data_IF_155924446632
#
_entry.id   IF_155924446632
#
_cell.length_a   1.000
_cell.length_b   1.000
_cell.length_c   1.000
_cell.angle_alpha   90.00
_cell.angle_beta   90.00
_cell.angle_gamma   90.00
#
_symmetry.space_group_name_H-M   'P 1'
#
loop_
_entity.id
_entity.type
_entity.pdbx_description
1 polymer ?
#
# COMPACT_ATOMS: atom_id res chain seq x y z
N UNK A 1 -33.95 -31.20 -20.14
CA UNK A 1 -33.44 -30.81 -18.83
C UNK A 1 -32.43 -29.49 -18.88
N UNK A 2 -33.07 -28.63 -18.13
CA UNK A 2 -32.86 -27.13 -17.98
C UNK A 2 -31.55 -27.34 -17.43
N UNK A 3 -30.39 -27.07 -18.31
CA UNK A 3 -29.04 -26.70 -17.86
C UNK A 3 -29.66 -25.31 -16.86
N UNK A 4 -29.55 -24.59 -16.19
CA UNK A 4 -29.38 -23.85 -15.52
C UNK A 4 -27.65 -23.11 -14.92
N UNK A 5 -27.02 -22.43 -15.63
CA UNK A 5 -25.64 -22.12 -15.54
C UNK A 5 -25.54 -22.05 -14.23
N UNK A 6 -24.53 -22.58 -13.69
CA UNK A 6 -24.13 -22.61 -11.93
C UNK A 6 -23.97 -20.73 -12.13
N UNK A 7 -24.24 -19.93 -11.76
CA UNK A 7 -24.15 -18.41 -11.46
C UNK A 7 -23.12 -17.99 -11.16
N UNK A 8 -23.10 -17.19 -11.94
CA UNK A 8 -21.34 -16.25 -12.00
C UNK A 8 -21.71 -15.90 -10.96
N UNK A 9 -20.81 -15.46 -10.24
CA UNK A 9 -20.77 -15.03 -8.35
C UNK A 9 -20.72 -13.70 -8.88
N UNK A 10 -21.77 -12.79 -8.71
CA UNK A 10 -21.52 -11.23 -9.57
C UNK A 10 -20.23 -10.85 -8.87
N UNK A 11 -19.34 -9.84 -9.75
CA UNK A 11 -18.12 -9.91 -9.32
C UNK A 11 -17.96 -8.41 -8.13
N UNK A 12 -17.84 -8.43 -7.24
CA UNK A 12 -17.95 -7.46 -6.05
C UNK A 12 -17.71 -6.39 -6.60
N UNK A 13 -18.78 -5.74 -6.18
CA UNK A 13 -18.66 -4.02 -6.98
C UNK A 13 -17.62 -3.20 -6.42
N UNK A 14 -16.71 -2.71 -7.17
CA UNK A 14 -15.59 -2.12 -6.04
C UNK A 14 -16.23 -0.92 -5.52
N UNK A 15 -15.65 -1.17 -4.48
CA UNK A 15 -15.96 0.37 -3.10
C UNK A 15 -14.70 0.21 -2.36
N UNK A 16 -14.37 2.06 -2.85
CA UNK A 16 -13.18 2.03 -2.40
C UNK A 16 -12.96 2.73 -1.14
N UNK A 17 -11.94 2.16 -0.17
CA UNK A 17 -12.03 2.81 1.04
C UNK A 17 -12.14 4.15 1.51
N UNK A 18 -13.30 4.84 2.24
CA UNK A 18 -13.45 6.40 1.96
C UNK A 18 -12.86 6.53 3.43
N UNK A 19 -11.75 7.50 2.88
CA UNK A 19 -10.77 7.90 3.92
C UNK A 19 -11.00 9.32 4.47
N UNK A 20 -12.13 9.81 4.51
CA UNK A 20 -13.06 11.38 4.73
C UNK A 20 -13.17 11.45 6.25
N UNK A 21 -12.72 12.29 7.21
CA UNK A 21 -12.92 12.62 8.29
C UNK A 21 -12.59 11.04 9.29
N UNK A 22 -11.31 10.53 8.87
CA UNK A 22 -10.71 9.23 9.76
C UNK A 22 -9.38 9.83 9.92
N UNK A 23 -9.56 9.21 11.52
CA UNK A 23 -8.23 9.06 11.89
C UNK A 23 -7.12 7.48 11.29
N UNK A 24 -6.37 7.82 10.32
CA UNK A 24 -5.44 6.62 9.79
C UNK A 24 -4.00 6.65 10.22
N UNK A 25 -3.65 5.40 10.77
CA UNK A 25 -2.47 5.31 11.62
C UNK A 25 -1.44 4.68 10.42
N UNK A 26 -0.63 5.68 10.08
CA UNK A 26 -0.01 5.26 9.13
C UNK A 26 0.88 3.99 9.31
N UNK A 27 1.19 3.22 8.56
CA UNK A 27 2.39 2.08 8.73
C UNK A 27 3.44 2.75 9.01
N UNK A 28 4.33 1.69 10.50
CA UNK A 28 5.56 1.82 11.25
C UNK A 28 6.12 0.84 11.19
N UNK A 29 7.57 0.62 10.60
CA UNK A 29 8.41 -0.24 10.72
C UNK A 29 9.06 -0.29 11.70
N UNK A 30 8.80 -1.67 12.49
CA UNK A 30 8.92 -2.45 13.47
C UNK A 30 7.84 -1.81 14.91
N UNK A 31 7.18 -0.81 14.95
CA UNK A 31 6.20 -0.28 15.87
C UNK A 31 4.67 -0.70 15.82
N UNK A 32 4.46 -0.40 14.04
CA UNK A 32 3.24 -0.43 13.98
C UNK A 32 2.34 -2.15 14.16
N UNK A 33 3.24 -3.25 14.57
CA UNK A 33 2.89 -4.29 14.94
C UNK A 33 1.37 -4.77 15.65
N UNK A 34 0.68 -5.96 15.74
CA UNK A 34 -0.49 -5.55 15.46
C UNK A 34 -1.21 -5.48 17.40
N UNK A 35 -0.57 -5.65 18.37
CA UNK A 35 -0.97 -4.87 19.75
C UNK A 35 -0.56 -3.40 19.90
N UNK A 36 0.20 -2.96 18.59
CA UNK A 36 0.40 -1.09 19.08
C UNK A 36 -1.02 -0.93 17.87
N UNK A 37 -1.65 -1.68 16.76
CA UNK A 37 -2.64 -1.30 16.38
C UNK A 37 -3.83 -1.32 16.80
N UNK A 38 -4.02 -2.09 18.12
CA UNK A 38 -5.37 -2.71 19.04
C UNK A 38 -5.08 -1.30 20.17
N UNK A 39 -4.26 -0.86 20.26
CA UNK A 39 -4.13 0.39 21.07
C UNK A 39 -4.71 1.52 20.56
N UNK A 40 -4.17 1.94 19.11
CA UNK A 40 -4.75 2.96 18.45
C UNK A 40 -6.00 2.84 18.01
N UNK A 41 -6.68 2.04 18.29
CA UNK A 41 -7.96 1.35 17.94
C UNK A 41 -9.18 1.93 18.95
N UNK A 42 -8.23 1.33 20.54
CA UNK A 42 -9.01 1.54 20.93
C UNK A 42 -9.04 2.71 21.85
N UNK A 43 -7.94 3.89 21.14
CA UNK A 43 -8.08 5.06 21.39
C UNK A 43 -8.80 5.82 20.66
N UNK A 44 -9.24 5.77 19.47
CA UNK A 44 -10.47 6.07 18.22
C UNK A 44 -9.79 5.89 17.22
N UNK A 45 -8.75 5.27 16.35
CA UNK A 45 -8.37 5.64 15.55
C UNK A 45 -9.48 4.64 13.99
N UNK A 46 -9.87 5.00 13.09
CA UNK A 46 -10.67 4.15 12.20
C UNK A 46 -10.12 3.53 11.36
N UNK A 47 -8.72 3.82 10.90
CA UNK A 47 -8.16 2.81 9.56
C UNK A 47 -6.51 2.37 10.30
N UNK A 48 -6.40 0.75 10.19
CA UNK A 48 -4.99 0.70 10.26
C UNK A 48 -4.44 0.09 9.24
N UNK A 49 -3.00 0.19 9.27
CA UNK A 49 -2.24 -0.66 8.11
C UNK A 49 -1.07 -1.32 9.15
N UNK A 50 -0.90 -2.69 8.60
CA UNK A 50 0.56 -3.41 8.51
C UNK A 50 1.54 -2.79 8.44
N UNK A 51 2.87 -3.19 9.49
CA UNK A 51 4.73 -2.89 9.50
C UNK A 51 4.68 -3.19 7.57
N UNK A 52 5.78 -2.30 7.11
CA UNK A 52 6.21 -2.69 5.87
C UNK A 52 6.65 -4.69 5.76
N UNK A 53 5.80 -4.36 4.72
CA UNK A 53 6.15 -5.79 4.14
C UNK A 53 6.81 -6.62 3.06
N UNK A 54 8.14 -6.92 2.44
CA UNK A 54 9.34 -7.23 1.23
C UNK A 54 8.25 -8.37 0.40
N UNK A 55 8.03 -7.74 -0.46
CA UNK A 55 7.00 -8.53 -1.85
C UNK A 55 8.08 -10.06 -2.09
N UNK A 56 8.80 -9.64 -2.46
CA UNK A 56 10.21 -11.04 -2.14
C UNK A 56 10.78 -11.85 -0.99
N UNK A 57 10.40 -11.59 0.13
CA UNK A 57 10.27 -11.99 0.77
C UNK A 57 8.73 -12.79 1.44
N UNK A 58 7.28 -12.50 1.05
CA UNK A 58 6.38 -12.70 0.49
C UNK A 58 6.32 -13.96 0.04
N UNK A 59 6.93 -13.90 -0.87
CA UNK A 59 7.01 -15.06 -1.94
C UNK A 59 8.17 -15.93 -1.85
N UNK A 60 8.88 -15.80 -0.85
CA UNK A 60 9.83 -16.99 -0.46
C UNK A 60 9.29 -17.74 0.65
N UNK A 61 7.68 -17.23 1.19
CA UNK A 61 6.88 -17.66 2.46
C UNK A 61 7.44 -17.61 3.66
N UNK A 62 7.95 -16.63 3.43
CA UNK A 62 8.81 -16.31 5.21
C UNK A 62 7.89 -16.13 6.07
N UNK A 63 7.52 -16.76 7.27
CA UNK A 63 6.73 -17.15 8.21
C UNK A 63 6.51 -15.25 8.56
N UNK A 64 7.91 -14.84 8.89
CA UNK A 64 8.10 -13.87 9.89
C UNK A 64 7.27 -12.54 8.93
N UNK A 65 7.22 -11.95 7.84
CA UNK A 65 6.63 -11.57 7.02
C UNK A 65 5.54 -11.27 6.72
N UNK A 66 4.67 -13.00 6.69
CA UNK A 66 3.72 -13.42 6.26
C UNK A 66 2.61 -12.53 7.78
N UNK A 67 3.48 -13.10 9.03
CA UNK A 67 2.81 -12.44 10.74
C UNK A 67 2.83 -11.14 10.50
N UNK A 68 3.82 -10.22 9.63
CA UNK A 68 3.42 -8.82 9.74
C UNK A 68 1.80 -8.51 9.28
N UNK A 69 1.39 -9.67 8.12
CA UNK A 69 0.19 -9.10 7.77
C UNK A 69 -1.37 -9.71 8.19
N UNK A 70 -1.29 -9.70 9.56
CA UNK A 70 -2.24 -10.24 10.27
C UNK A 70 -3.64 -9.30 10.78
N UNK A 71 -4.61 -9.45 10.38
CA UNK A 71 -5.77 -8.42 10.94
C UNK A 71 -6.46 -8.98 12.43
N UNK A 72 -6.79 -8.09 13.09
CA UNK A 72 -7.40 -8.55 14.68
C UNK A 72 -9.02 -8.03 14.09
N UNK A 73 -10.14 -8.41 14.89
CA UNK A 73 -11.32 -8.96 14.96
C UNK A 73 -11.64 -7.26 14.79
N UNK A 74 -11.19 -6.38 16.10
CA UNK A 74 -10.85 -4.80 16.00
C UNK A 74 -10.82 -3.83 14.75
N UNK A 75 -10.08 -4.29 14.15
CA UNK A 75 -9.81 -3.28 12.63
C UNK A 75 -10.80 -3.56 12.03
N UNK A 76 -11.66 -2.40 11.64
CA UNK A 76 -12.70 -2.20 10.94
C UNK A 76 -12.34 -2.34 9.74
N UNK A 77 -11.89 -1.50 9.42
CA UNK A 77 -10.32 -0.93 7.91
C UNK A 77 -8.96 -1.43 8.57
N UNK A 78 -8.92 -2.17 7.63
CA UNK A 78 -7.28 -2.79 7.77
C UNK A 78 -6.62 -2.93 6.42
N UNK A 79 -5.48 -2.25 6.40
CA UNK A 79 -4.73 -2.61 5.00
C UNK A 79 -3.43 -3.07 5.28
N UNK A 80 -2.62 -3.67 4.56
CA UNK A 80 -1.26 -4.25 4.32
C UNK A 80 -0.78 -3.30 2.93
N UNK A 81 0.95 -3.03 3.86
CA UNK A 81 2.28 -2.13 3.13
C UNK A 81 2.59 -3.03 2.46
N UNK A 82 3.21 -2.62 1.36
CA UNK A 82 4.50 -4.10 0.57
C UNK A 82 5.17 -2.87 0.33
N UNK A 83 6.41 -3.46 -0.12
CA UNK A 83 7.84 -2.79 -0.68
C UNK A 83 8.33 -3.76 -1.52
N UNK A 84 8.50 -3.01 -2.79
CA UNK A 84 9.19 -3.90 -4.11
C UNK A 84 9.60 -2.68 -4.95
N UNK A 85 10.54 -3.33 -6.18
CA UNK A 85 10.75 -2.39 -6.87
C UNK A 85 10.62 -2.97 -8.60
N UNK A 86 10.28 -4.36 -8.53
CA UNK A 86 9.62 -5.45 -8.86
C UNK A 86 8.36 -5.35 -9.33
N UNK A 87 8.06 -5.45 -10.84
CA UNK A 87 6.61 -5.30 -11.26
C UNK A 87 6.20 -7.15 -11.11
N UNK A 88 6.90 -7.69 -11.59
CA UNK A 88 6.73 -9.62 -11.38
C UNK A 88 6.16 -9.52 -9.71
N UNK A 89 7.13 -9.05 -8.74
CA UNK A 89 6.68 -9.24 -7.32
C UNK A 89 5.56 -8.73 -7.01
N UNK A 90 5.00 -7.60 -7.40
CA UNK A 90 4.13 -6.66 -7.38
C UNK A 90 2.67 -7.58 -7.50
N UNK A 91 2.69 -7.71 -8.75
CA UNK A 91 1.97 -8.33 -9.18
C UNK A 91 1.36 -9.83 -8.62
N UNK A 92 2.39 -10.65 -8.22
CA UNK A 92 2.26 -11.84 -7.88
C UNK A 92 1.79 -11.80 -6.51
N UNK A 93 2.39 -10.89 -5.29
CA UNK A 93 1.99 -10.74 -4.43
C UNK A 93 0.71 -10.11 -4.67
N UNK A 94 0.63 -8.87 -4.84
CA UNK A 94 -1.07 -8.49 -5.08
C UNK A 94 -2.45 -9.43 -5.55
N UNK A 95 -2.01 -10.35 -6.29
CA UNK A 95 -2.84 -11.58 -6.74
C UNK A 95 -3.31 -12.15 -5.13
N UNK A 96 -2.23 -12.95 -4.51
CA UNK A 96 -1.76 -13.87 -3.62
C UNK A 96 -2.98 -12.50 -2.21
N UNK A 97 -2.37 -11.71 -2.23
CA UNK A 97 -3.21 -10.67 -1.29
C UNK A 97 -4.66 -11.03 -1.21
N UNK A 98 -5.21 -10.59 -2.72
CA UNK A 98 -6.18 -10.78 -2.95
C UNK A 98 -7.56 -11.83 -2.98
N UNK A 99 -6.42 -13.24 -3.00
CA UNK A 99 -7.33 -14.55 -2.98
C UNK A 99 -7.07 -15.11 -1.30
N UNK A 100 -6.16 -14.99 -0.80
CA UNK A 100 -6.05 -15.57 0.54
C UNK A 100 -5.88 -14.44 2.21
N UNK A 101 -5.61 -13.03 1.50
CA UNK A 101 -6.21 -12.27 3.29
C UNK A 101 -7.55 -11.27 2.54
N UNK A 102 -8.26 -11.33 4.09
CA UNK A 102 -9.25 -10.00 4.30
C UNK A 102 -8.65 -8.82 4.13
N UNK A 103 -7.99 -8.09 3.56
CA UNK A 103 -7.91 -6.95 3.91
C UNK A 103 -8.89 -6.27 3.05
N UNK A 104 -8.84 -4.55 3.18
CA UNK A 104 -9.40 -3.32 2.37
C UNK A 104 -8.94 -2.61 1.73
N UNK A 105 -7.36 -2.52 1.97
CA UNK A 105 -6.40 -1.93 0.70
C UNK A 105 -5.23 -2.19 0.92
N UNK A 106 -4.46 -2.32 0.06
CA UNK A 106 -2.97 -2.35 -0.37
C UNK A 106 -2.18 -1.19 -0.15
N UNK A 107 -1.04 -0.99 0.87
CA UNK A 107 -0.47 0.54 0.49
C UNK A 107 0.54 -0.14 -0.02
N UNK A 108 1.51 0.55 -1.29
CA UNK A 108 2.55 0.95 -1.64
C UNK A 108 3.55 1.41 -1.07
N UNK A 109 5.14 0.88 -0.56
CA UNK A 109 6.12 1.88 0.20
C UNK A 109 6.69 2.53 -0.83
N UNK A 110 6.79 3.95 -0.95
CA UNK A 110 7.11 4.63 -1.92
C UNK A 110 7.88 5.49 -1.10
N UNK A 111 7.87 5.45 0.07
CA UNK A 111 8.75 6.66 1.35
C UNK A 111 10.04 6.03 1.71
N UNK A 112 10.35 4.92 1.50
CA UNK A 112 11.28 4.22 3.27
C UNK A 112 12.30 4.69 2.22
N UNK A 113 13.38 4.75 3.46
CA UNK A 113 14.80 5.54 3.00
C UNK A 113 15.94 4.86 3.25
N UNK A 114 15.92 3.41 3.75
CA UNK A 114 16.48 2.52 3.90
C UNK A 114 17.43 2.20 2.96
N UNK A 115 18.80 2.38 2.96
CA UNK A 115 19.72 2.19 2.01
C UNK A 115 19.04 0.48 1.13
N UNK A 116 18.88 -0.54 1.89
CA UNK A 116 19.23 -2.00 1.57
C UNK A 116 17.39 -1.81 0.76
N UNK A 117 16.84 -0.88 1.04
CA UNK A 117 15.29 -1.26 0.67
C UNK A 117 15.74 -0.26 -0.71
N UNK A 118 16.11 0.91 -0.70
CA UNK A 118 16.56 1.74 -2.19
C UNK A 118 17.67 0.98 -2.86
N UNK A 119 18.41 -0.25 -2.70
CA UNK A 119 19.25 -0.83 -3.25
C UNK A 119 18.43 -1.80 -4.48
N UNK A 120 17.51 -2.83 -3.26
CA UNK A 120 16.39 -3.13 -4.21
C UNK A 120 15.58 -2.91 -4.88
N UNK A 121 15.60 -1.23 -5.23
CA UNK A 121 14.89 -0.33 -6.24
C UNK A 121 13.71 -0.29 -5.43
N UNK A 122 12.83 -0.35 -4.21
CA UNK A 122 11.62 0.22 -3.50
C UNK A 122 12.06 1.51 -2.94
N UNK A 123 10.68 1.52 -1.96
CA UNK A 123 10.65 2.63 -1.07
C UNK A 123 10.59 3.42 -1.49
N UNK A 124 11.83 4.67 -0.87
CA UNK A 124 12.39 5.51 -1.77
C UNK A 124 12.81 5.93 -2.91
N UNK A 125 13.56 4.35 -3.09
CA UNK A 125 14.18 4.00 -4.49
C UNK A 125 13.49 4.07 -5.37
N UNK A 126 11.92 3.61 -5.93
CA UNK A 126 10.90 4.14 -6.73
C UNK A 126 10.68 5.70 -6.89
N UNK A 127 10.76 6.53 -5.70
CA UNK A 127 10.64 7.40 -6.25
C UNK A 127 11.05 8.49 -6.99
N UNK A 128 12.08 8.36 -7.30
CA UNK A 128 12.98 8.76 -8.41
C UNK A 128 13.12 8.25 -9.30
N UNK A 129 12.40 6.70 -9.60
CA UNK A 129 11.96 6.23 -11.18
C UNK A 129 10.18 6.08 -11.17
N UNK A 130 10.49 7.56 -11.60
CA UNK A 130 8.70 7.01 -11.43
C UNK A 130 7.89 6.51 -12.62
N UNK A 131 8.42 6.08 -13.66
CA UNK A 131 8.54 5.18 -14.92
C UNK A 131 8.68 4.19 -14.50
N UNK A 132 9.10 3.55 -13.59
CA UNK A 132 9.20 2.35 -12.57
C UNK A 132 7.93 2.52 -11.81
N UNK A 133 8.15 3.28 -11.32
CA UNK A 133 6.67 2.95 -9.86
C UNK A 133 5.46 3.02 -10.67
N UNK A 134 5.35 4.14 -11.88
CA UNK A 134 4.00 3.43 -12.50
C UNK A 134 3.58 2.42 -12.85
N UNK A 135 4.47 1.80 -13.52
CA UNK A 135 4.83 0.14 -13.71
C UNK A 135 4.10 -1.06 -12.73
N UNK A 136 4.64 -0.79 -11.49
CA UNK A 136 4.40 -1.11 -10.27
C UNK A 136 3.42 -0.98 -10.21
N UNK A 137 2.73 -0.20 -9.97
CA UNK A 137 1.38 0.43 -9.65
C UNK A 137 0.12 0.16 -10.57
N UNK A 138 0.72 0.20 -11.62
CA UNK A 138 -0.47 -0.48 -13.09
C UNK A 138 -0.56 -1.74 -12.57
N UNK A 139 0.44 -2.59 -12.46
CA UNK A 139 0.44 -3.79 -12.39
C UNK A 139 -0.21 -4.57 -11.10
N UNK A 140 0.17 -3.88 -10.08
CA UNK A 140 -0.74 -3.98 -9.04
C UNK A 140 -2.43 -3.60 -8.92
N UNK A 141 -3.20 -2.50 -9.34
CA UNK A 141 -4.24 -2.62 -10.03
C UNK A 141 -4.82 -3.68 -10.45
N UNK A 142 -3.73 -3.78 -11.75
CA UNK A 142 -4.66 -4.79 -12.58
C UNK A 142 -4.84 -6.49 -11.72
N UNK A 143 -3.93 -6.41 -10.89
CA UNK A 143 -4.22 -7.60 -9.81
C UNK A 143 -5.34 -7.55 -8.79
N UNK A 144 -5.10 -6.24 -8.10
CA UNK A 144 -5.74 -6.62 -6.98
C UNK A 144 -7.29 -6.18 -6.69
N UNK A 145 -7.48 -5.66 -8.54
CA UNK A 145 -9.00 -5.73 -9.04
C UNK A 145 -9.65 -4.88 -8.08
N UNK A 146 -10.31 -5.40 -7.30
CA UNK A 146 -11.68 -4.90 -5.94
C UNK A 146 -11.09 -4.37 -4.74
N UNK A 147 -9.71 -4.09 -4.67
CA UNK A 147 -8.99 -4.25 -3.60
C UNK A 147 -8.64 -2.59 -3.92
N UNK A 148 -8.90 -1.66 -2.79
CA UNK A 148 -7.79 -0.21 -2.88
C UNK A 148 -7.07 -0.58 -3.09
N UNK A 149 -6.24 0.48 -4.18
CA UNK A 149 -4.91 1.01 -4.06
C UNK A 149 -4.28 2.28 -3.35
N UNK A 150 -3.38 2.39 -2.55
CA UNK A 150 -2.74 3.32 -2.12
C UNK A 150 -1.39 3.06 -2.33
N UNK A 151 -0.93 5.03 -2.03
CA UNK A 151 0.55 4.75 -1.94
C UNK A 151 1.09 6.17 -1.25
N UNK A 152 1.79 5.34 -0.45
CA UNK A 152 2.60 6.04 0.94
C UNK A 152 3.77 6.46 0.41
N UNK A 153 3.67 7.85 0.31
CA UNK A 153 5.39 8.82 -0.19
C UNK A 153 5.94 9.51 0.50
N UNK A 154 7.28 10.02 -0.10
CA UNK A 154 7.64 11.28 0.73
C UNK A 154 7.95 12.31 -0.08
N UNK A 155 7.63 13.80 0.24
CA UNK A 155 8.07 14.90 -0.54
C UNK A 155 8.84 14.64 -1.70
N UNK A 156 9.72 14.28 -2.08
CA UNK A 156 11.19 14.19 -2.76
C UNK A 156 12.38 13.69 -2.14
N UNK A 157 13.46 13.46 -2.85
CA UNK A 157 14.42 13.05 -2.83
C UNK A 157 15.22 14.36 -2.22
N UNK A 158 15.54 15.57 -2.39
CA UNK A 158 16.16 16.85 -1.80
C UNK A 158 15.08 17.63 -2.24
N UNK A 159 13.92 17.81 -2.72
CA UNK A 159 13.47 19.14 -2.90
C UNK A 159 11.10 18.03 -3.07
N UNK A 160 10.77 19.36 -2.44
CA UNK A 160 9.12 19.01 -2.85
C UNK A 160 8.66 18.75 -4.43
N UNK A 161 8.54 17.37 -4.63
CA UNK A 161 8.17 17.22 -6.00
C UNK A 161 6.54 16.43 -6.21
N UNK A 162 6.09 16.68 -5.16
CA UNK A 162 4.42 15.93 -5.32
C UNK A 162 3.74 16.70 -5.86
N UNK A 163 3.94 17.59 -6.30
CA UNK A 163 2.91 18.28 -7.02
C UNK A 163 3.10 17.68 -8.60
N UNK A 164 4.37 17.28 -8.64
CA UNK A 164 4.44 17.07 -10.23
C UNK A 164 4.52 15.07 -10.16
N UNK A 165 4.46 15.25 -9.00
CA UNK A 165 4.16 13.34 -9.02
C UNK A 165 2.79 12.78 -8.73
N UNK A 166 2.02 13.43 -7.97
CA UNK A 166 0.82 12.94 -7.46
C UNK A 166 -0.21 12.79 -8.83
N UNK A 167 -0.29 13.72 -9.20
CA UNK A 167 -1.40 13.99 -11.05
C UNK A 167 -0.58 13.04 -11.86
N UNK A 168 0.16 12.53 -12.03
CA UNK A 168 0.73 11.29 -12.65
C UNK A 168 0.30 10.05 -12.71
N UNK A 169 0.07 9.74 -11.15
CA UNK A 169 -0.41 8.36 -9.94
C UNK A 169 -1.79 8.45 -10.11
N UNK A 170 -2.44 9.87 -9.70
CA UNK A 170 -4.01 9.90 -10.22
C UNK A 170 -4.53 9.50 -11.78
N UNK A 171 -4.03 9.66 -12.66
CA UNK A 171 -4.14 9.26 -13.89
C UNK A 171 -4.25 7.86 -14.39
N UNK A 172 -3.20 6.87 -13.32
CA UNK A 172 -2.75 5.59 -13.66
C UNK A 172 -4.53 4.83 -13.76
N UNK A 173 -4.87 3.57 -14.54
CA UNK A 173 -5.86 3.00 -13.62
C UNK A 173 -5.64 1.49 -14.50
N UNK A 174 -6.27 0.62 -13.78
CA UNK A 174 -6.36 -0.82 -13.73
C UNK A 174 -6.91 -1.10 -14.60
N UNK A 175 -7.24 -2.61 -15.50
CA UNK A 175 -7.87 -3.26 -16.49
C UNK A 175 -9.70 -3.10 -16.09
N UNK A 176 -9.71 -3.23 -14.82
CA UNK A 176 -11.33 -3.11 -14.10
C UNK A 176 -11.59 -1.90 -13.89
N UNK A 177 -10.93 -0.73 -14.68
CA UNK A 177 -11.12 0.59 -14.58
C UNK A 177 -10.54 1.57 -12.38
N UNK A 178 -10.07 0.29 -12.10
CA UNK A 178 -9.96 0.84 -10.74
C UNK A 178 -8.68 1.67 -10.87
N UNK A 179 -8.30 2.60 -9.72
CA UNK A 179 -7.34 3.73 -9.82
C UNK A 179 -6.67 3.69 -8.35
N UNK A 180 -5.70 4.20 -8.41
CA UNK A 180 -4.81 4.63 -7.13
C UNK A 180 -5.84 5.65 -6.33
N UNK A 181 -6.77 5.10 -5.02
CA UNK A 181 -7.43 6.16 -4.28
C UNK A 181 -7.16 6.68 -3.36
N UNK A 182 -5.88 6.68 -2.80
CA UNK A 182 -6.00 7.86 -1.85
C UNK A 182 -3.70 7.96 -1.84
N UNK A 183 -3.22 8.81 -1.59
CA UNK A 183 -1.73 9.17 -1.35
C UNK A 183 -1.29 9.42 -0.05
N UNK A 184 -0.90 8.95 0.85
CA UNK A 184 -0.11 9.17 2.52
C UNK A 184 1.08 10.17 1.64
N UNK A 185 0.77 11.18 2.35
CA UNK A 185 2.34 12.05 2.03
C UNK A 185 3.11 12.66 3.48
N UNK A 186 4.47 11.80 3.59
CA UNK A 186 5.08 11.92 4.68
C UNK A 186 6.13 13.28 4.33
N UNK A 187 5.90 14.65 5.22
CA UNK A 187 6.26 15.84 5.02
C UNK A 187 7.93 15.66 4.78
N UNK A 188 8.38 14.84 4.63
CA UNK A 188 9.84 14.81 4.53
C UNK A 188 10.63 14.33 3.36
N UNK A 189 11.66 15.06 2.79
CA UNK A 189 12.50 14.50 1.84
C UNK A 189 12.89 13.10 2.11
N UNK A 190 13.44 12.65 1.07
CA UNK A 190 14.19 10.87 1.35
C UNK A 190 15.05 11.37 2.21
N UNK A 191 16.28 12.28 1.81
CA UNK A 191 17.50 13.17 2.58
C UNK A 191 17.13 13.48 4.00
N UNK A 192 16.08 13.78 4.20
CA UNK A 192 16.25 14.68 5.68
C UNK A 192 15.75 13.27 6.63
N UNK A 193 15.12 12.01 6.31
CA UNK A 193 15.28 11.23 6.95
C UNK A 193 14.71 11.63 8.05
N UNK A 194 14.57 11.97 9.47
CA UNK A 194 13.81 11.73 10.97
C UNK A 194 14.40 13.43 11.24
N UNK A 195 15.56 13.87 10.45
CA UNK A 195 16.74 14.83 11.45
C UNK A 195 15.54 16.48 11.53
N UNK A 196 14.81 16.61 10.25
CA UNK A 196 13.76 17.65 10.47
C UNK A 196 12.68 17.89 10.97
N UNK A 197 11.70 18.92 11.14
CA UNK A 197 10.49 18.62 11.13
C UNK A 197 9.71 18.63 9.73
N UNK A 198 8.40 17.99 9.91
CA UNK A 198 7.83 17.65 8.39
C UNK A 198 6.99 19.40 8.03
N UNK A 199 7.77 19.80 6.67
CA UNK A 199 7.24 20.39 5.71
C UNK A 199 5.25 20.09 5.80
N UNK A 200 4.56 21.28 6.44
CA UNK A 200 3.08 21.15 6.22
C UNK A 200 2.19 22.22 5.12
N UNK A 201 3.22 23.17 4.28
CA UNK A 201 3.08 23.99 3.14
C UNK A 201 2.60 23.67 2.39
#
# INVERSE_FOLDING_TARGET
MDETPIGAVADPEFHPVDFHNKVYIAPLTTVGNLPFRRICIDLGADITCSEMSLCGNLMKYQSSEWALLRRHPCEKVFGVQLATGRIEDAGYVSELIRRELKVDFVDLNVGCPIDAIGRAGAGAGLLMKVGRLKRVASCMLDCLENITLMIKVRTGDHENTTHRLIPQLQKLRGKKGNRVNAVTIHGRTKIARYTNTADWE
#
